data_IF_805419268461
#
_entry.id   IF_805419268461
#
_cell.length_a   1.000
_cell.length_b   1.000
_cell.length_c   1.000
_cell.angle_alpha   90.00
_cell.angle_beta   90.00
_cell.angle_gamma   90.00
#
_symmetry.space_group_name_H-M   'P 1'
#
loop_
_entity.id
_entity.type
_entity.pdbx_description
1 polymer ?
#
# COMPACT_ATOMS: atom_id res chain seq x y z
N UNK A 1 -9.76 -19.43 -11.84
CA UNK A 1 -8.85 -19.45 -11.14
C UNK A 1 -9.74 -20.08 -9.80
N UNK A 2 -10.18 -21.12 -8.84
CA UNK A 2 -10.47 -22.09 -7.77
C UNK A 2 -10.04 -21.18 -6.81
N UNK A 3 -10.91 -20.81 -6.06
CA UNK A 3 -11.22 -20.42 -4.67
C UNK A 3 -11.05 -21.36 -3.70
N UNK A 4 -10.51 -22.50 -3.94
CA UNK A 4 -9.89 -23.26 -3.18
C UNK A 4 -9.83 -22.96 -1.58
N UNK A 5 -11.25 -23.30 -0.87
CA UNK A 5 -10.89 -23.15 0.66
C UNK A 5 -9.85 -24.47 1.23
N UNK A 6 -8.47 -23.80 1.90
CA UNK A 6 -7.66 -24.58 2.57
C UNK A 6 -8.28 -24.83 4.44
N UNK A 7 -8.85 -25.38 4.84
CA UNK A 7 -9.06 -25.74 6.46
C UNK A 7 -7.87 -26.27 6.94
N UNK A 8 -6.94 -25.66 7.37
CA UNK A 8 -5.56 -26.09 8.17
C UNK A 8 -4.62 -25.50 8.22
N UNK A 9 -4.16 -24.58 8.51
CA UNK A 9 -2.67 -24.30 9.13
C UNK A 9 -2.54 -22.86 10.01
N UNK A 10 -3.31 -23.08 10.96
CA UNK A 10 -2.86 -22.50 12.37
C UNK A 10 -1.36 -22.95 12.97
N UNK A 11 -0.47 -22.35 12.42
CA UNK A 11 0.82 -22.57 12.86
C UNK A 11 0.72 -21.05 14.05
N UNK A 12 0.47 -21.28 15.44
CA UNK A 12 0.68 -19.78 15.82
C UNK A 12 2.20 -19.83 15.94
N UNK A 13 2.16 -18.38 15.12
CA UNK A 13 3.26 -17.35 14.82
C UNK A 13 3.74 -16.96 16.38
N UNK A 14 4.47 -17.05 17.24
CA UNK A 14 4.80 -16.31 18.24
C UNK A 14 4.81 -14.79 17.80
N UNK A 15 3.79 -14.31 18.65
CA UNK A 15 3.57 -12.60 18.50
C UNK A 15 4.17 -11.96 18.09
N UNK A 16 4.78 -11.48 17.25
CA UNK A 16 5.94 -9.63 17.61
C UNK A 16 5.31 -9.14 18.53
N UNK A 17 5.99 -8.72 19.33
CA UNK A 17 6.17 -7.62 20.85
C UNK A 17 5.35 -6.52 20.19
N UNK A 18 4.54 -6.62 20.66
CA UNK A 18 3.97 -4.66 20.51
C UNK A 18 4.26 -4.25 21.11
N UNK A 19 5.90 -3.44 20.93
CA UNK A 19 6.27 -2.25 21.96
C UNK A 19 4.90 -0.97 21.62
N UNK A 20 4.25 -1.07 22.82
CA UNK A 20 3.00 -0.04 22.87
C UNK A 20 3.15 1.45 23.84
N UNK A 21 4.35 2.45 22.39
CA UNK A 21 4.18 3.36 23.29
C UNK A 21 3.59 4.36 23.93
N UNK A 22 2.92 4.31 25.19
CA UNK A 22 1.76 4.98 25.43
C UNK A 22 2.50 6.71 25.39
N UNK A 23 1.73 7.11 24.57
CA UNK A 23 2.33 8.91 24.50
C UNK A 23 0.71 9.07 23.84
N UNK A 24 -0.23 10.20 24.02
CA UNK A 24 -0.82 10.88 23.41
C UNK A 24 -0.20 11.63 22.06
N UNK A 25 -0.96 10.91 20.79
CA UNK A 25 -0.30 11.49 19.62
C UNK A 25 -1.31 12.20 19.30
N UNK A 26 -1.39 13.49 18.18
CA UNK A 26 -2.88 13.91 17.48
C UNK A 26 -3.39 13.02 16.45
N UNK A 27 -2.64 12.43 15.68
CA UNK A 27 -2.84 11.34 14.51
C UNK A 27 -2.05 10.48 14.64
N UNK A 28 -2.76 8.97 14.10
CA UNK A 28 -1.66 7.97 14.07
C UNK A 28 -2.60 7.79 12.47
N UNK A 29 -1.25 7.20 11.46
CA UNK A 29 -1.20 6.60 10.49
C UNK A 29 -1.03 5.16 10.31
N UNK A 30 -1.94 4.46 9.99
CA UNK A 30 -1.61 3.01 9.43
C UNK A 30 -1.27 2.89 7.93
N UNK A 31 -0.07 2.21 8.19
CA UNK A 31 0.85 1.84 6.81
C UNK A 31 2.07 2.47 6.62
N UNK A 32 3.26 2.56 6.59
CA UNK A 32 4.15 2.96 6.50
C UNK A 32 4.64 2.50 4.71
N UNK A 33 3.87 3.04 3.86
CA UNK A 33 3.79 2.72 2.68
C UNK A 33 4.02 4.69 1.96
N UNK A 34 4.54 4.80 0.59
CA UNK A 34 4.78 5.57 -0.02
C UNK A 34 3.53 7.07 1.00
N UNK A 35 2.48 7.18 0.44
CA UNK A 35 1.23 8.02 0.86
C UNK A 35 1.53 7.74 2.76
N UNK A 36 1.62 6.94 3.29
CA UNK A 36 1.64 6.96 4.83
C UNK A 36 2.79 7.83 5.16
N UNK A 37 3.95 7.51 4.68
CA UNK A 37 4.95 8.33 4.70
C UNK A 37 4.88 9.68 4.43
N UNK A 38 4.55 10.39 3.37
CA UNK A 38 3.91 12.00 3.11
C UNK A 38 2.58 12.32 3.77
N UNK A 39 1.94 11.54 4.19
CA UNK A 39 0.96 12.13 5.09
C UNK A 39 1.76 12.62 6.30
N UNK A 40 2.76 11.29 6.83
CA UNK A 40 3.21 11.41 8.33
C UNK A 40 4.24 12.95 8.45
N UNK A 41 4.68 13.20 7.15
CA UNK A 41 5.91 14.26 7.10
C UNK A 41 5.03 15.61 7.14
N UNK A 42 3.70 15.43 6.07
CA UNK A 42 2.99 16.66 5.99
C UNK A 42 2.49 17.55 7.44
N UNK A 43 2.05 15.84 7.91
CA UNK A 43 1.14 16.63 9.45
C UNK A 43 2.24 16.71 10.54
N UNK A 44 3.92 16.13 10.23
CA UNK A 44 4.69 16.49 11.42
C UNK A 44 4.88 18.26 11.06
N UNK A 45 4.85 18.43 9.52
CA UNK A 45 5.98 19.84 9.29
C UNK A 45 4.52 20.83 9.60
N UNK A 46 3.07 20.63 9.91
CA UNK A 46 2.55 21.62 10.94
C UNK A 46 2.02 21.25 11.96
N UNK A 47 3.07 20.74 12.77
CA UNK A 47 3.17 20.46 14.36
C UNK A 47 2.59 19.98 15.23
N UNK A 48 1.95 18.45 14.46
CA UNK A 48 1.20 17.58 15.28
C UNK A 48 2.53 16.24 15.27
N UNK A 49 1.45 15.88 16.38
CA UNK A 49 2.52 14.65 17.01
C UNK A 49 1.86 13.44 16.39
N UNK A 50 2.77 12.65 15.78
CA UNK A 50 2.17 11.48 14.74
C UNK A 50 2.75 10.39 14.88
N UNK A 51 2.19 9.31 14.99
CA UNK A 51 2.44 7.59 15.61
C UNK A 51 2.39 7.17 13.85
N UNK A 52 3.46 6.57 13.37
CA UNK A 52 3.43 5.96 12.12
C UNK A 52 3.06 4.49 12.90
N UNK A 53 2.03 3.43 12.41
CA UNK A 53 1.71 2.15 12.37
C UNK A 53 2.57 1.59 11.13
N UNK A 54 3.49 0.74 11.13
CA UNK A 54 3.21 -0.56 10.57
C UNK A 54 3.98 -1.85 10.73
N UNK A 55 3.49 -2.80 10.14
CA UNK A 55 3.95 -4.48 10.85
C UNK A 55 5.41 -4.36 10.83
N UNK A 56 5.97 -3.78 9.18
CA UNK A 56 7.26 -3.39 9.05
C UNK A 56 8.08 -2.64 8.58
N UNK A 57 8.00 -1.52 9.42
CA UNK A 57 8.49 -0.03 9.05
C UNK A 57 9.86 0.00 8.23
N UNK A 58 10.17 -0.39 8.73
CA UNK A 58 12.01 -0.67 7.43
C UNK A 58 11.63 -1.48 6.33
N UNK A 59 11.14 -2.17 6.52
CA UNK A 59 11.01 -3.09 5.06
C UNK A 59 11.34 -2.27 3.78
N UNK A 60 11.80 -2.63 2.93
CA UNK A 60 11.78 -2.22 1.72
C UNK A 60 10.84 -2.05 0.97
N UNK A 61 10.19 -0.06 0.76
CA UNK A 61 9.00 -0.60 0.27
C UNK A 61 9.50 -1.03 -1.19
N UNK A 62 8.16 -2.09 -1.73
CA UNK A 62 7.93 -2.78 -3.17
C UNK A 62 7.53 -1.99 -4.12
N UNK A 63 7.83 -1.52 -5.01
CA UNK A 63 7.68 -0.35 -5.84
C UNK A 63 6.40 -1.25 -6.93
N UNK A 64 5.21 -0.64 -6.42
CA UNK A 64 3.95 -1.63 -7.18
C UNK A 64 3.91 -0.20 -8.52
N UNK A 65 4.13 0.30 -9.37
CA UNK A 65 4.54 1.46 -10.50
C UNK A 65 3.76 0.63 -11.90
N UNK A 66 2.32 1.19 -11.66
CA UNK A 66 1.79 0.94 -13.15
C UNK A 66 1.35 2.59 -13.55
N UNK A 67 1.40 2.14 -14.40
CA UNK A 67 1.41 3.44 -15.98
C UNK A 67 -0.13 2.47 -16.65
N UNK A 68 -0.83 3.37 -17.51
CA UNK A 68 -1.61 3.09 -18.90
C UNK A 68 -0.92 2.61 -19.86
N UNK A 69 -1.50 2.15 -20.40
CA UNK A 69 -0.24 0.98 -21.59
C UNK A 69 0.18 1.94 -22.54
N UNK A 70 -0.96 2.76 -22.97
CA UNK A 70 -0.67 3.91 -23.69
C UNK A 70 0.21 5.06 -23.27
N UNK A 71 0.25 5.15 -21.88
CA UNK A 71 1.38 5.83 -21.68
C UNK A 71 3.30 5.46 -21.55
N UNK A 72 3.20 4.38 -22.11
CA UNK A 72 4.51 3.45 -22.26
C UNK A 72 5.10 4.51 -23.08
N UNK A 73 6.53 4.80 -23.11
CA UNK A 73 7.36 4.87 -24.44
C UNK A 73 7.72 3.91 -25.10
N UNK A 74 7.67 4.59 -26.85
CA UNK A 74 7.86 3.16 -27.79
C UNK A 74 8.97 2.63 -27.97
N UNK A 75 9.75 2.95 -27.07
CA UNK A 75 10.93 2.60 -26.83
C UNK A 75 11.03 1.04 -25.77
N UNK A 76 10.11 1.35 -25.06
CA UNK A 76 9.92 0.24 -23.48
C UNK A 76 9.86 -1.27 -24.46
N UNK A 77 10.30 -2.34 -23.87
CA UNK A 77 10.14 -3.41 -24.88
C UNK A 77 9.07 -4.02 -24.06
N UNK A 78 8.37 -4.46 -25.18
CA UNK A 78 6.71 -5.48 -24.19
C UNK A 78 6.85 -6.32 -23.54
N UNK A 79 8.29 -7.02 -23.08
CA UNK A 79 8.62 -8.50 -22.05
C UNK A 79 9.39 -7.29 -20.75
N UNK A 80 9.36 -6.19 -21.38
CA UNK A 80 9.58 -5.48 -19.65
C UNK A 80 8.08 -5.57 -19.05
N UNK A 81 7.01 -5.39 -19.46
CA UNK A 81 5.40 -5.23 -18.67
C UNK A 81 5.61 -6.85 -18.08
N UNK A 82 6.00 -6.87 -16.73
CA UNK A 82 6.27 -8.27 -16.33
C UNK A 82 3.99 -8.39 -16.03
N UNK A 83 2.92 -7.52 -16.03
CA UNK A 83 1.95 -8.17 -15.86
C UNK A 83 1.07 -6.73 -16.09
N UNK A 84 -0.12 -7.33 -17.13
CA UNK A 84 -0.96 -6.38 -17.27
C UNK A 84 -2.55 -6.86 -17.02
N UNK A 85 -3.28 -5.56 -16.85
CA UNK A 85 -4.51 -6.13 -16.50
C UNK A 85 -5.77 -5.26 -17.08
N UNK A 86 -6.78 -5.99 -16.79
CA UNK A 86 -8.02 -5.19 -18.25
C UNK A 86 -8.69 -3.79 -17.38
N UNK A 87 -8.45 -3.89 -16.10
CA UNK A 87 -8.83 -2.62 -15.21
C UNK A 87 -8.03 -2.38 -14.02
N UNK A 88 -8.76 -1.50 -13.47
CA UNK A 88 -8.03 -0.80 -12.11
C UNK A 88 -8.92 0.00 -11.74
N UNK A 89 -9.18 -0.41 -10.29
CA UNK A 89 -10.27 -0.35 -9.01
C UNK A 89 -9.66 0.59 -7.41
N UNK A 90 -10.17 0.85 -6.94
CA UNK A 90 -9.97 1.01 -5.61
C UNK A 90 -11.12 0.38 -4.57
N UNK A 91 -10.51 -0.36 -4.19
CA UNK A 91 -11.28 -1.46 -3.31
C UNK A 91 -11.43 -0.12 -1.73
N UNK A 92 -12.72 0.52 -1.53
CA UNK A 92 -12.84 0.90 -0.05
C UNK A 92 -14.30 -0.46 0.45
N UNK A 93 -14.94 -0.16 1.22
CA UNK A 93 -15.87 -1.16 1.39
C UNK A 93 -16.89 -1.74 -0.05
N UNK A 94 -16.90 -0.38 -0.81
CA UNK A 94 -17.47 -0.38 -1.90
C UNK A 94 -16.36 -0.52 -2.85
N UNK A 95 -16.50 -1.15 -3.87
CA UNK A 95 -15.24 -1.31 -4.61
C UNK A 95 -15.80 0.02 -6.48
N UNK A 96 -14.54 0.72 -6.47
CA UNK A 96 -14.84 1.80 -7.72
C UNK A 96 -14.06 1.70 -8.46
N UNK A 97 -14.28 1.51 -9.88
CA UNK A 97 -13.51 1.78 -11.24
C UNK A 97 -12.77 2.64 -11.15
N UNK A 98 -11.62 2.76 -11.77
CA UNK A 98 -10.25 3.46 -11.86
C UNK A 98 -10.43 4.29 -13.93
N UNK A 99 -10.93 5.06 -13.84
CA UNK A 99 -11.23 5.30 -15.46
C UNK A 99 -9.94 5.97 -16.21
N UNK A 100 -9.19 6.03 -17.02
CA UNK A 100 -8.25 6.61 -17.59
C UNK A 100 -8.72 7.88 -17.56
N UNK A 101 -7.82 8.63 -16.38
CA UNK A 101 -9.05 10.18 -16.86
C UNK A 101 -7.69 10.88 -18.15
N UNK A 102 -8.72 11.68 -19.34
CA UNK A 102 -8.33 12.00 -20.22
C UNK A 102 -8.05 13.86 -19.78
N UNK A 103 -6.92 13.86 -20.21
CA UNK A 103 -6.06 15.68 -20.10
C UNK A 103 -7.15 16.12 -21.28
#
# INVERSE_FOLDING_TARGET
MDHGTDPGRRRRNPLHRLDVTTGVTDVAVVGAGPAGRALAHHLLLRGLTVTLVDPHPNAPWRPTYACWTDELPPWLPADAVSAQVDSVEIRTPDAARIARATA
#
